data_IF_132404668660
#
_entry.id   IF_132404668660
#
_cell.length_a   1.000
_cell.length_b   1.000
_cell.length_c   1.000
_cell.angle_alpha   90.00
_cell.angle_beta   90.00
_cell.angle_gamma   90.00
#
_symmetry.space_group_name_H-M   'P 1'
#
loop_
_entity.id
_entity.type
_entity.pdbx_description
1 polymer ?
#
# COMPACT_ATOMS: atom_id res chain seq x y z
N UNK A 1 -11.15 -36.61 2.88
CA UNK A 1 -10.24 -35.27 3.21
C UNK A 1 -10.14 -34.44 4.20
N UNK A 2 -10.38 -35.18 5.29
CA UNK A 2 -9.77 -34.48 6.73
C UNK A 2 -9.16 -33.55 7.01
N UNK A 3 -7.51 -34.21 5.83
CA UNK A 3 -6.13 -33.28 6.68
C UNK A 3 -6.36 -31.53 5.15
N UNK A 4 -7.17 -31.74 4.27
CA UNK A 4 -7.12 -30.73 3.28
C UNK A 4 -7.24 -29.47 3.92
N UNK A 5 -6.07 -28.44 3.82
CA UNK A 5 -5.84 -27.27 4.14
C UNK A 5 -6.04 -25.77 3.05
N UNK A 6 -6.06 -26.32 1.88
CA UNK A 6 -6.17 -25.55 0.57
C UNK A 6 -6.75 -26.05 -0.02
N UNK A 7 -7.79 -25.63 -1.25
CA UNK A 7 -8.62 -25.77 -1.85
C UNK A 7 -8.35 -24.70 -3.09
N UNK A 8 -7.83 -24.99 -4.42
CA UNK A 8 -7.21 -24.36 -5.75
C UNK A 8 -8.42 -24.85 -6.57
N UNK A 9 -9.21 -23.49 -6.99
CA UNK A 9 -9.92 -24.21 -7.96
C UNK A 9 -10.34 -22.86 -8.71
N UNK A 10 -8.99 -22.12 -8.98
CA UNK A 10 -8.69 -20.69 -10.28
C UNK A 10 -8.98 -20.95 -10.98
N UNK A 11 -9.40 -20.12 -11.96
CA UNK A 11 -10.02 -20.32 -13.65
C UNK A 11 -10.48 -21.60 -14.21
N UNK A 12 -11.92 -21.77 -13.23
CA UNK A 12 -12.26 -23.13 -13.36
C UNK A 12 -13.76 -22.53 -13.86
N UNK A 13 -14.69 -23.64 -14.80
CA UNK A 13 -15.90 -23.27 -14.99
C UNK A 13 -16.98 -23.83 -13.95
N UNK A 14 -16.89 -23.61 -12.70
CA UNK A 14 -17.48 -24.18 -12.14
C UNK A 14 -18.40 -23.15 -11.73
N UNK A 15 -19.61 -23.55 -11.50
CA UNK A 15 -21.15 -22.28 -11.40
C UNK A 15 -21.65 -22.51 -9.74
N UNK A 16 -21.09 -23.27 -9.43
CA UNK A 16 -21.54 -23.18 -7.41
C UNK A 16 -20.44 -24.27 -6.89
N UNK A 17 -20.23 -24.25 -5.46
CA UNK A 17 -19.91 -25.09 -4.60
C UNK A 17 -20.68 -25.73 -4.20
N UNK A 18 -20.61 -27.03 -3.79
CA UNK A 18 -21.17 -28.07 -3.07
C UNK A 18 -21.63 -27.91 -1.95
N UNK A 19 -22.28 -27.81 -1.11
CA UNK A 19 -22.77 -27.52 0.37
C UNK A 19 -21.84 -28.42 1.29
N UNK A 20 -21.48 -29.41 0.78
CA UNK A 20 -20.47 -30.13 1.52
C UNK A 20 -18.81 -29.47 1.30
N UNK A 21 -18.87 -28.76 1.34
CA UNK A 21 -17.64 -27.71 1.49
C UNK A 21 -17.39 -27.44 2.79
N UNK A 22 -18.73 -27.53 3.45
CA UNK A 22 -18.63 -27.28 4.81
C UNK A 22 -17.63 -28.29 6.02
N UNK A 23 -17.76 -29.60 5.30
CA UNK A 23 -17.23 -30.81 5.43
C UNK A 23 -15.28 -30.19 5.93
N UNK A 24 -15.09 -29.56 5.59
CA UNK A 24 -13.83 -29.07 4.87
C UNK A 24 -12.91 -28.21 6.02
N UNK A 25 -13.61 -29.19 7.56
CA UNK A 25 -13.10 -28.44 8.90
C UNK A 25 -11.92 -27.92 8.91
N UNK A 26 -10.62 -28.20 8.18
CA UNK A 26 -9.73 -27.86 8.45
C UNK A 26 -9.29 -27.32 7.47
N UNK A 27 -9.96 -26.40 6.35
CA UNK A 27 -9.54 -25.61 5.25
C UNK A 27 -9.33 -24.10 5.79
N UNK A 28 -7.80 -23.73 5.49
CA UNK A 28 -7.51 -22.50 5.71
C UNK A 28 -7.26 -21.84 4.70
N UNK A 29 -7.66 -22.08 3.67
CA UNK A 29 -7.18 -21.61 1.90
C UNK A 29 -8.46 -21.66 0.84
N UNK A 30 -8.89 -21.03 0.54
CA UNK A 30 -10.25 -21.15 -0.80
C UNK A 30 -10.24 -20.35 -1.47
N UNK A 31 -9.61 -20.61 -2.78
CA UNK A 31 -8.95 -19.65 -3.96
C UNK A 31 -10.11 -20.38 -5.26
N UNK A 32 -10.65 -19.34 -5.25
CA UNK A 32 -12.01 -19.37 -6.29
C UNK A 32 -11.67 -18.38 -7.62
N UNK A 33 -10.71 -17.68 -7.75
CA UNK A 33 -10.72 -16.32 -8.22
C UNK A 33 -10.52 -16.83 -10.17
N UNK A 34 -11.24 -16.18 -10.78
CA UNK A 34 -11.19 -16.01 -12.69
C UNK A 34 -12.62 -17.00 -12.91
N UNK A 35 -12.87 -17.85 -11.72
CA UNK A 35 -14.33 -18.64 -12.41
C UNK A 35 -15.66 -17.53 -12.64
N UNK A 36 -15.05 -17.38 -13.94
CA UNK A 36 -16.10 -16.31 -15.08
C UNK A 36 -17.64 -17.25 -14.62
N UNK A 37 -18.20 -18.25 -14.41
CA UNK A 37 -19.42 -19.39 -14.32
C UNK A 37 -20.01 -19.31 -12.76
N UNK A 38 -19.12 -18.69 -11.70
CA UNK A 38 -19.61 -18.78 -10.28
C UNK A 38 -20.59 -17.89 -10.14
N UNK A 39 -21.59 -18.66 -9.70
CA UNK A 39 -22.70 -17.78 -9.60
C UNK A 39 -23.22 -17.25 -7.66
N UNK A 40 -22.87 -18.55 -7.25
CA UNK A 40 -23.39 -18.06 -5.78
C UNK A 40 -22.27 -19.31 -4.94
N UNK A 41 -22.55 -19.08 -3.55
CA UNK A 41 -20.97 -20.09 -2.70
C UNK A 41 -22.30 -20.73 -1.98
N UNK A 42 -22.46 -22.00 -1.34
CA UNK A 42 -22.94 -22.35 -0.44
C UNK A 42 -23.02 -21.93 0.59
N UNK A 43 -24.16 -21.62 1.97
CA UNK A 43 -24.26 -21.36 3.04
C UNK A 43 -23.06 -22.22 3.99
N UNK A 44 -23.11 -23.20 3.45
CA UNK A 44 -21.40 -24.69 3.96
C UNK A 44 -20.33 -23.87 4.19
N UNK A 45 -20.01 -22.64 3.60
CA UNK A 45 -18.69 -22.10 3.79
C UNK A 45 -18.78 -21.25 5.37
N UNK A 46 -19.54 -21.04 6.15
CA UNK A 46 -19.68 -20.59 7.76
C UNK A 46 -19.31 -21.75 8.51
N UNK A 47 -19.36 -23.07 8.15
CA UNK A 47 -19.02 -24.04 8.74
C UNK A 47 -17.26 -23.96 8.47
N UNK A 48 -16.77 -23.36 7.65
CA UNK A 48 -15.01 -23.34 7.82
C UNK A 48 -14.67 -22.39 8.60
N UNK A 49 -14.57 -22.83 9.80
CA UNK A 49 -14.02 -22.19 11.38
C UNK A 49 -12.68 -21.86 11.21
N UNK A 50 -11.76 -22.07 10.28
CA UNK A 50 -10.31 -21.91 10.06
C UNK A 50 -9.93 -20.97 9.19
N UNK A 51 -10.75 -21.22 8.36
CA UNK A 51 -10.62 -19.81 7.02
C UNK A 51 -9.90 -18.62 7.24
N UNK A 52 -8.96 -18.82 6.72
CA UNK A 52 -7.84 -18.05 6.53
C UNK A 52 -7.94 -16.86 5.61
N UNK A 53 -8.63 -17.64 4.44
CA UNK A 53 -8.22 -16.34 2.97
C UNK A 53 -9.39 -17.66 1.84
N UNK A 54 -10.34 -16.09 1.92
CA UNK A 54 -10.86 -16.46 0.80
C UNK A 54 -10.64 -15.75 -0.46
N UNK A 55 -10.40 -16.27 -2.08
CA UNK A 55 -9.82 -15.31 -3.03
C UNK A 55 -10.99 -15.80 -4.28
N UNK A 56 -11.59 -14.85 -4.36
CA UNK A 56 -12.93 -14.76 -4.81
C UNK A 56 -12.69 -13.85 -6.70
N UNK A 57 -11.39 -13.30 -6.59
CA UNK A 57 -11.41 -11.95 -7.21
C UNK A 57 -11.65 -12.45 -9.02
N UNK A 58 -12.12 -11.70 -9.67
CA UNK A 58 -12.16 -12.11 -11.47
C UNK A 58 -13.59 -12.85 -11.29
N UNK A 59 -14.53 -13.08 -10.32
CA UNK A 59 -15.79 -13.93 -10.66
C UNK A 59 -17.22 -12.95 -11.22
N UNK A 60 -17.16 -12.62 -12.48
CA UNK A 60 -18.63 -11.35 -12.64
C UNK A 60 -19.88 -11.88 -12.60
N UNK A 61 -19.99 -12.79 -12.70
CA UNK A 61 -21.34 -13.62 -12.19
C UNK A 61 -21.90 -13.82 -10.56
N UNK A 62 -20.46 -13.82 -9.96
CA UNK A 62 -21.25 -13.70 -8.42
C UNK A 62 -21.63 -12.24 -7.91
N UNK A 63 -22.93 -12.19 -7.94
CA UNK A 63 -23.59 -10.67 -6.93
C UNK A 63 -23.93 -11.29 -6.19
N UNK A 64 -23.70 -11.92 -5.08
CA UNK A 64 -23.94 -12.21 -3.44
C UNK A 64 -22.59 -12.78 -3.00
N UNK A 65 -22.56 -12.59 -1.68
CA UNK A 65 -21.96 -13.86 -1.17
C UNK A 65 -23.26 -14.54 -0.29
N UNK A 66 -23.29 -15.51 -0.11
CA UNK A 66 -24.02 -16.41 0.97
C UNK A 66 -24.86 -15.95 2.34
N UNK A 67 -26.36 -15.55 1.97
CA UNK A 67 -26.50 -15.14 3.68
C UNK A 67 -26.58 -16.43 4.87
N UNK A 68 -26.64 -16.13 5.85
CA UNK A 68 -26.31 -16.99 6.79
C UNK A 68 -27.80 -17.46 7.49
N UNK A 69 -28.70 -16.09 7.20
CA UNK A 69 -30.29 -16.42 7.64
C UNK A 69 -30.67 -17.98 6.90
N UNK A 70 -30.25 -17.19 5.62
CA UNK A 70 -31.37 -18.32 5.05
C UNK A 70 -30.76 -20.03 4.85
N UNK A 71 -29.88 -20.15 5.77
CA UNK A 71 -30.05 -21.26 5.78
C UNK A 71 -30.49 -22.18 7.08
N UNK A 72 -30.72 -20.78 7.93
CA UNK A 72 -31.69 -21.79 9.08
C UNK A 72 -33.26 -21.79 8.67
N UNK A 73 -33.52 -22.06 7.38
CA UNK A 73 -34.82 -22.31 7.06
C UNK A 73 -34.71 -23.45 6.35
N UNK A 74 -34.25 -24.48 6.09
CA UNK A 74 -34.75 -25.83 6.13
C UNK A 74 -33.19 -26.98 5.27
N UNK A 75 -33.25 -27.46 5.83
CA UNK A 75 -34.38 -28.85 6.75
C UNK A 75 -33.40 -29.63 7.93
N UNK A 76 -34.35 -29.75 8.85
CA UNK A 76 -34.32 -30.98 9.99
C UNK A 76 -33.58 -32.20 9.24
N UNK A 77 -32.74 -32.13 9.69
CA UNK A 77 -32.15 -34.26 9.56
C UNK A 77 -32.75 -34.68 10.74
N UNK A 78 -33.82 -35.53 10.83
CA UNK A 78 -34.83 -36.59 11.81
C UNK A 78 -33.15 -37.73 12.15
N UNK A 79 -32.96 -37.52 13.50
CA UNK A 79 -32.18 -38.77 13.72
C UNK A 79 -33.45 -39.33 14.26
N UNK A 80 -33.02 -40.12 13.02
CA UNK A 80 -34.16 -41.73 13.07
C UNK A 80 -33.79 -42.38 14.31
N UNK A 81 -34.69 -42.24 15.43
CA UNK A 81 -34.78 -43.02 16.26
C UNK A 81 -34.85 -44.13 16.19
N UNK A 82 -33.85 -45.06 16.59
CA UNK A 82 -33.70 -46.55 17.06
C UNK A 82 -33.51 -46.23 18.23
N UNK A 83 -35.10 -46.58 19.65
CA UNK A 83 -34.92 -47.48 20.81
C UNK A 83 -33.97 -46.83 21.90
N UNK A 84 -34.48 -46.52 23.31
CA UNK A 84 -34.33 -46.36 24.26
C UNK A 84 -33.66 -47.25 24.78
N UNK A 85 -33.08 -46.30 25.60
CA UNK A 85 -32.99 -45.93 27.80
C UNK A 85 -32.32 -45.62 28.17
N UNK A 86 -32.90 -44.84 28.84
CA UNK A 86 -32.54 -44.37 30.35
C UNK A 86 -31.62 -43.20 30.82
N UNK A 87 -32.00 -42.14 31.62
CA UNK A 87 -31.83 -41.76 32.76
C UNK A 87 -30.46 -40.42 32.69
N UNK A 88 -30.50 -39.34 32.66
CA UNK A 88 -29.67 -38.09 33.32
C UNK A 88 -27.97 -38.28 32.75
N UNK A 89 -28.09 -37.43 32.11
CA UNK A 89 -27.79 -36.60 31.22
C UNK A 89 -27.67 -35.33 31.30
N UNK A 90 -27.00 -34.31 31.41
CA UNK A 90 -26.97 -32.86 31.46
C UNK A 90 -27.00 -32.08 30.27
N UNK A 91 -27.42 -30.69 30.04
CA UNK A 91 -27.21 -30.35 28.94
C UNK A 91 -26.34 -30.60 28.10
N UNK A 92 -25.89 -31.19 27.20
CA UNK A 92 -24.89 -31.04 26.13
C UNK A 92 -24.58 -29.45 26.26
N UNK A 93 -23.35 -29.01 26.04
CA UNK A 93 -23.16 -27.88 25.80
C UNK A 93 -23.06 -26.89 24.20
N UNK A 94 -24.35 -27.50 23.94
CA UNK A 94 -24.67 -27.87 22.07
C UNK A 94 -24.85 -25.84 21.95
N UNK A 95 -23.54 -25.28 21.88
CA UNK A 95 -24.25 -23.68 21.05
C UNK A 95 -22.64 -23.03 20.91
N UNK A 96 -21.48 -23.88 21.52
CA UNK A 96 -20.41 -23.39 21.49
C UNK A 96 -20.33 -22.53 19.92
N UNK A 97 -20.64 -21.36 19.22
CA UNK A 97 -20.25 -20.35 18.52
C UNK A 97 -20.30 -20.48 17.16
N UNK A 98 -21.38 -20.77 16.55
CA UNK A 98 -21.45 -20.90 15.14
C UNK A 98 -21.00 -19.34 14.55
N UNK A 99 -19.59 -18.71 14.74
CA UNK A 99 -19.11 -17.77 14.26
C UNK A 99 -18.81 -17.92 12.58
N UNK A 100 -19.33 -16.93 11.85
CA UNK A 100 -19.13 -16.27 11.01
C UNK A 100 -17.44 -16.30 10.55
N UNK A 101 -16.71 -17.15 10.27
CA UNK A 101 -15.57 -17.23 9.63
C UNK A 101 -14.71 -16.21 10.80
N UNK A 102 -14.53 -16.86 11.88
CA UNK A 102 -13.67 -16.19 13.22
C UNK A 102 -12.23 -16.05 12.57
N UNK A 103 -11.79 -16.79 12.26
CA UNK A 103 -10.10 -16.44 11.51
C UNK A 103 -9.76 -16.05 9.90
N UNK A 104 -10.93 -15.62 9.76
CA UNK A 104 -10.86 -14.55 8.50
C UNK A 104 -9.32 -13.65 8.75
N UNK A 105 -8.52 -13.81 8.08
CA UNK A 105 -7.42 -12.45 7.67
C UNK A 105 -7.25 -11.89 6.82
N UNK A 106 -7.85 -12.54 5.22
CA UNK A 106 -7.67 -11.78 3.76
C UNK A 106 -9.04 -12.59 2.98
N UNK A 107 -9.61 -11.53 2.81
CA UNK A 107 -10.95 -11.70 1.75
C UNK A 107 -11.00 -10.81 0.22
N UNK A 108 -11.08 -11.33 -0.60
CA UNK A 108 -10.61 -10.79 -1.72
C UNK A 108 -11.65 -11.10 -2.76
N UNK A 109 -12.49 -10.30 -3.07
CA UNK A 109 -13.50 -10.29 -3.95
C UNK A 109 -13.85 -8.77 -5.40
N UNK A 110 -12.82 -9.08 -5.75
CA UNK A 110 -12.13 -7.58 -6.93
C UNK A 110 -12.94 -8.25 -7.87
N UNK A 111 -13.53 -7.25 -9.18
CA UNK A 111 -14.27 -7.80 -10.31
C UNK A 111 -15.24 -8.54 -10.14
N UNK A 112 -15.50 -8.94 -8.84
CA UNK A 112 -17.37 -9.54 -8.35
C UNK A 112 -18.35 -8.35 -8.60
N UNK A 113 -19.41 -8.66 -9.28
CA UNK A 113 -20.67 -7.88 -9.23
C UNK A 113 -21.45 -8.01 -7.92
N UNK A 114 -20.50 -8.15 -6.84
CA UNK A 114 -21.35 -8.09 -5.24
C UNK A 114 -21.88 -6.43 -5.05
N UNK A 115 -23.22 -6.59 -5.96
CA UNK A 115 -24.33 -5.36 -5.43
C UNK A 115 -24.58 -5.09 -3.66
N UNK A 116 -23.82 -6.21 -3.22
CA UNK A 116 -24.69 -5.78 -1.32
C UNK A 116 -23.38 -6.24 -0.86
N UNK A 117 -22.79 -5.56 0.16
CA UNK A 117 -21.60 -5.88 0.82
C UNK A 117 -21.61 -5.92 2.15
N UNK A 118 -22.80 -5.55 2.49
CA UNK A 118 -23.31 -5.88 3.89
C UNK A 118 -23.23 -7.23 4.74
N UNK A 119 -23.24 -8.46 3.92
CA UNK A 119 -22.80 -9.52 4.65
C UNK A 119 -21.61 -9.30 4.96
N UNK A 120 -20.23 -8.53 5.02
CA UNK A 120 -19.33 -8.24 5.68
C UNK A 120 -19.55 -7.60 7.27
N UNK A 121 -20.71 -6.83 7.38
CA UNK A 121 -21.05 -7.21 8.75
C UNK A 121 -21.77 -8.29 9.32
N UNK A 122 -21.38 -8.88 8.95
CA UNK A 122 -22.20 -10.45 9.39
C UNK A 122 -20.60 -11.22 10.26
N UNK A 123 -19.64 -11.13 9.93
CA UNK A 123 -18.54 -11.57 9.98
C UNK A 123 -17.76 -11.63 11.12
N UNK A 124 -17.27 -12.48 11.87
CA UNK A 124 -16.92 -12.44 12.73
C UNK A 124 -15.23 -12.61 13.63
N UNK A 125 -14.90 -11.70 12.16
CA UNK A 125 -13.44 -12.00 11.71
C UNK A 125 -12.98 -9.97 12.33
N UNK A 126 -13.45 -9.43 13.02
CA UNK A 126 -13.15 -8.17 13.68
C UNK A 126 -11.73 -7.82 13.57
N UNK A 127 -11.08 -8.63 14.65
CA UNK A 127 -9.84 -8.79 15.21
C UNK A 127 -9.21 -9.89 14.24
N UNK A 128 -9.19 -10.09 13.39
CA UNK A 128 -8.29 -11.15 12.32
C UNK A 128 -8.42 -10.03 11.10
N UNK A 129 -9.17 -9.87 10.19
CA UNK A 129 -9.24 -9.59 8.71
C UNK A 129 -7.90 -7.91 8.90
N UNK A 130 -7.21 -8.72 8.07
CA UNK A 130 -6.04 -7.75 7.80
C UNK A 130 -5.89 -7.25 6.52
N UNK A 131 -6.74 -7.93 5.24
CA UNK A 131 -6.30 -7.26 4.07
C UNK A 131 -8.07 -7.77 3.29
N UNK A 132 -8.65 -6.96 2.74
CA UNK A 132 -9.95 -6.47 2.04
C UNK A 132 -9.66 -6.03 0.84
N UNK A 133 -10.23 -6.41 -0.16
CA UNK A 133 -10.46 -6.17 -1.62
C UNK A 133 -11.57 -6.94 -1.93
N UNK A 134 -11.94 -5.44 -2.23
CA UNK A 134 -13.59 -4.97 -2.95
C UNK A 134 -13.80 -4.38 -4.21
N UNK A 135 -12.41 -4.58 -4.79
CA UNK A 135 -12.37 -3.66 -6.14
C UNK A 135 -13.21 -3.57 -7.02
N UNK A 136 -13.41 -2.56 -8.18
CA UNK A 136 -14.41 -3.03 -8.83
C UNK A 136 -15.54 -2.98 -8.10
N UNK A 137 -16.03 -2.70 -7.52
CA UNK A 137 -17.53 -2.80 -6.40
C UNK A 137 -18.48 -1.94 -7.05
N UNK A 138 -19.72 -2.11 -6.94
CA UNK A 138 -20.72 -0.43 -7.63
C UNK A 138 -20.74 0.31 -6.79
N UNK A 139 -19.89 0.29 -5.52
CA UNK A 139 -20.13 1.21 -4.14
C UNK A 139 -20.50 2.81 -4.58
N UNK A 140 -21.07 3.60 -3.65
CA UNK A 140 -21.36 4.65 -3.37
C UNK A 140 -20.70 5.20 -2.72
N UNK A 141 -20.78 4.48 -1.43
CA UNK A 141 -20.16 5.12 -0.14
C UNK A 141 -19.41 3.50 0.72
N UNK A 142 -18.40 4.10 1.46
CA UNK A 142 -18.07 2.67 1.87
C UNK A 142 -18.97 2.10 3.30
N UNK A 143 -18.83 0.71 3.60
CA UNK A 143 -19.76 0.57 4.72
C UNK A 143 -18.72 0.86 6.13
N UNK A 144 -19.77 0.90 6.81
CA UNK A 144 -19.73 1.32 8.31
C UNK A 144 -18.84 -0.03 8.92
N UNK A 145 -19.03 -1.06 8.82
CA UNK A 145 -17.90 -2.18 9.32
C UNK A 145 -16.55 -2.16 9.05
N UNK A 146 -16.31 -1.54 7.82
CA UNK A 146 -15.31 -1.23 7.63
C UNK A 146 -14.40 -0.23 7.96
N UNK A 147 -15.19 1.19 9.06
CA UNK A 147 -14.95 2.09 9.48
C UNK A 147 -14.77 1.64 10.67
N UNK A 148 -15.07 0.95 11.26
CA UNK A 148 -16.07 0.58 13.04
C UNK A 148 -15.61 -0.53 13.49
N UNK A 149 -15.36 -1.85 12.55
CA UNK A 149 -15.62 -2.92 13.11
C UNK A 149 -14.07 -3.98 12.90
N UNK A 150 -13.91 -3.49 11.49
CA UNK A 150 -12.21 -4.16 11.56
C UNK A 150 -10.99 -3.44 12.20
N UNK A 151 -10.87 -3.60 13.44
CA UNK A 151 -9.65 -2.82 14.12
C UNK A 151 -8.23 -2.81 13.10
N UNK A 152 -8.31 -4.21 12.63
CA UNK A 152 -7.02 -4.48 12.49
C UNK A 152 -6.66 -4.77 10.84
N UNK A 153 -7.35 -4.01 10.45
CA UNK A 153 -7.63 -4.05 8.67
C UNK A 153 -6.37 -2.94 8.24
N UNK A 154 -5.29 -3.43 7.58
CA UNK A 154 -3.90 -2.96 7.50
C UNK A 154 -3.87 -2.54 5.80
N UNK A 155 -5.02 -3.52 5.19
CA UNK A 155 -4.23 -3.12 3.72
C UNK A 155 -6.25 -3.05 3.01
N UNK A 156 -6.59 -2.45 2.13
CA UNK A 156 -7.87 -2.11 1.66
C UNK A 156 -7.87 -1.83 0.25
N UNK A 157 -8.09 -2.51 -0.71
CA UNK A 157 -7.93 -2.62 -1.87
C UNK A 157 -9.58 -2.03 -2.54
N UNK A 158 -9.99 -0.65 -3.09
CA UNK A 158 -10.88 -0.33 -3.12
C UNK A 158 -10.98 0.52 -4.77
N UNK A 159 -9.35 -0.18 -5.82
CA UNK A 159 -9.60 -0.14 -7.05
C UNK A 159 -10.55 0.08 -7.81
N UNK A 160 -10.87 0.66 -8.73
CA UNK A 160 -11.91 1.23 -9.99
C UNK A 160 -13.59 0.89 -9.16
N UNK A 161 -13.39 1.45 -7.98
CA UNK A 161 -14.88 1.67 -7.85
C UNK A 161 -15.55 3.17 -7.80
N UNK A 162 -15.46 2.87 -9.24
CA UNK A 162 -15.77 4.58 -10.33
C UNK A 162 -17.09 5.51 -9.65
N UNK A 163 -17.50 4.63 -8.77
CA UNK A 163 -18.68 5.46 -8.13
C UNK A 163 -18.78 5.63 -7.01
N UNK A 164 -17.87 5.56 -5.94
CA UNK A 164 -17.12 5.97 -4.79
C UNK A 164 -16.72 7.09 -4.71
N UNK A 165 -17.57 8.33 -3.97
CA UNK A 165 -17.47 9.72 -3.85
C UNK A 165 -16.41 9.99 -3.41
N UNK A 166 -16.77 9.70 -1.58
CA UNK A 166 -15.48 9.96 -0.37
C UNK A 166 -14.75 8.97 0.16
N UNK A 167 -14.10 8.68 0.97
CA UNK A 167 -13.58 8.14 2.26
C UNK A 167 -13.98 8.93 3.33
N UNK A 168 -14.37 8.20 4.26
CA UNK A 168 -13.60 9.02 5.72
C UNK A 168 -13.26 8.36 5.96
N UNK A 169 -13.11 8.79 7.33
CA UNK A 169 -12.03 8.05 8.20
C UNK A 169 -12.21 6.94 8.52
N UNK A 170 -10.49 5.79 8.23
CA UNK A 170 -10.43 4.93 8.15
C UNK A 170 -9.69 4.40 9.44
N UNK A 171 -9.85 2.76 10.09
CA UNK A 171 -9.09 2.45 11.33
C UNK A 171 -7.52 3.02 11.03
N UNK A 172 -6.99 3.36 11.84
CA UNK A 172 -6.01 3.60 12.31
C UNK A 172 -4.65 2.91 11.86
N UNK A 173 -5.22 1.57 12.03
CA UNK A 173 -4.24 0.20 11.36
C UNK A 173 -4.17 0.09 9.61
N UNK A 174 -5.07 1.11 9.13
CA UNK A 174 -4.52 1.15 7.32
C UNK A 174 -3.10 1.91 7.39
N UNK A 175 -2.43 0.71 6.52
CA UNK A 175 -1.24 1.39 6.33
C UNK A 175 -0.87 1.12 4.53
N UNK A 176 -1.78 0.60 3.93
CA UNK A 176 -2.05 0.43 2.44
C UNK A 176 -3.23 0.94 1.50
N UNK A 177 -3.47 1.57 1.27
CA UNK A 177 -4.78 2.29 0.73
C UNK A 177 -4.93 2.08 -0.99
N UNK A 178 -5.78 1.18 -1.87
CA UNK A 178 -5.59 1.91 -3.42
C UNK A 178 -7.10 1.84 -3.27
N UNK A 179 -6.95 3.20 -4.21
CA UNK A 179 -8.33 3.81 -4.39
C UNK A 179 -8.09 4.00 -6.32
N UNK A 180 -7.48 3.37 -6.76
CA UNK A 180 -6.67 3.70 -8.36
C UNK A 180 -7.98 3.20 -8.98
N UNK A 181 -8.31 4.38 -10.11
CA UNK A 181 -9.35 4.52 -10.95
C UNK A 181 -10.95 4.38 -9.88
N UNK A 182 -10.76 5.29 -9.30
CA UNK A 182 -11.87 5.60 -8.44
C UNK A 182 -12.40 6.88 -9.22
N UNK A 183 -12.78 7.17 -10.11
CA UNK A 183 -12.74 8.53 -11.32
C UNK A 183 -14.12 9.59 -10.59
N UNK A 184 -14.65 9.26 -9.57
CA UNK A 184 -15.84 9.62 -9.18
C UNK A 184 -15.25 10.49 -7.32
N UNK A 185 -14.33 9.79 -7.40
CA UNK A 185 -13.80 10.18 -5.79
C UNK A 185 -12.90 11.81 -5.65
N UNK A 186 -13.77 12.02 -4.53
CA UNK A 186 -13.64 14.09 -4.19
C UNK A 186 -13.61 14.30 -3.28
N UNK A 187 -13.36 13.22 -2.21
CA UNK A 187 -12.75 13.43 -0.94
C UNK A 187 -12.16 12.31 -0.09
N UNK A 188 -10.51 11.91 0.54
CA UNK A 188 -10.28 11.65 1.63
C UNK A 188 -9.94 12.13 2.68
N UNK A 189 -10.84 11.60 4.09
CA UNK A 189 -10.89 12.37 5.18
C UNK A 189 -9.21 12.48 5.77
N UNK A 190 -8.48 11.42 5.59
CA UNK A 190 -7.02 11.51 5.73
C UNK A 190 -5.85 12.79 5.00
N UNK A 191 -6.74 12.67 3.64
CA UNK A 191 -5.51 13.41 3.20
C UNK A 191 -6.57 15.03 3.32
N UNK A 192 -7.60 15.48 3.43
CA UNK A 192 -8.09 16.63 4.06
C UNK A 192 -7.64 17.43 5.00
N UNK A 193 -7.78 16.66 6.12
CA UNK A 193 -7.29 16.35 7.85
C UNK A 193 -5.95 16.94 7.87
N UNK A 194 -4.71 16.18 6.65
CA UNK A 194 -3.65 17.11 6.48
C UNK A 194 -3.38 17.84 6.00
N UNK A 195 -3.78 18.56 5.06
CA UNK A 195 -3.98 19.51 4.66
C UNK A 195 -4.50 21.15 5.41
N UNK A 196 -5.59 20.59 6.49
CA UNK A 196 -6.08 21.49 7.32
C UNK A 196 -5.29 20.96 8.77
N UNK A 197 -4.10 20.60 8.68
CA UNK A 197 -3.19 20.19 9.99
C UNK A 197 -4.31 19.77 11.56
N UNK A 198 -4.98 19.09 10.95
CA UNK A 198 -5.44 18.34 11.75
C UNK A 198 -4.77 16.94 12.32
N UNK A 199 -4.16 16.80 11.52
CA UNK A 199 -3.62 14.82 11.42
C UNK A 199 -2.30 15.55 10.63
N UNK A 200 -1.24 14.54 11.66
CA UNK A 200 -0.04 14.73 10.49
C UNK A 200 0.56 12.97 10.05
N UNK A 201 0.03 12.17 10.29
CA UNK A 201 0.38 10.53 9.97
C UNK A 201 -0.48 10.39 8.50
N UNK A 202 0.12 10.17 7.57
CA UNK A 202 0.02 9.40 6.54
C UNK A 202 -0.27 8.15 6.21
N UNK A 203 -0.77 7.97 5.36
CA UNK A 203 -0.80 6.36 5.59
C UNK A 203 0.33 5.81 4.38
N UNK A 204 1.07 4.59 5.13
CA UNK A 204 2.29 4.26 4.59
C UNK A 204 2.36 3.87 3.20
N UNK A 205 1.30 3.88 2.25
CA UNK A 205 0.98 3.97 1.44
C UNK A 205 -0.41 3.91 0.34
N UNK A 206 -0.40 4.81 -0.45
CA UNK A 206 -1.57 5.39 -1.12
C UNK A 206 -1.51 5.29 -2.72
N UNK A 207 -2.23 4.87 -3.55
CA UNK A 207 -2.15 4.70 -4.69
C UNK A 207 -3.83 5.57 -5.10
N UNK A 208 -3.72 6.73 -5.73
CA UNK A 208 -3.93 7.80 -6.36
C UNK A 208 -4.43 7.80 -8.19
N UNK A 209 -4.30 6.65 -8.36
CA UNK A 209 -3.47 6.99 -9.90
C UNK A 209 -5.12 7.12 -10.39
N UNK A 210 -5.34 8.00 -11.54
CA UNK A 210 -6.58 8.24 -12.36
C UNK A 210 -7.54 9.41 -11.33
N UNK A 211 -7.27 8.90 -10.01
CA UNK A 211 -8.19 10.22 -9.00
C UNK A 211 -8.19 11.70 -9.08
N UNK A 212 -8.62 11.55 -10.72
CA UNK A 212 -8.53 13.30 -11.14
C UNK A 212 -9.30 14.53 -10.49
N UNK A 213 -10.60 13.92 -9.73
CA UNK A 213 -11.66 14.70 -9.20
C UNK A 213 -11.52 15.28 -7.59
N UNK A 214 -10.90 14.01 -7.10
CA UNK A 214 -9.94 14.30 -5.74
C UNK A 214 -8.98 15.35 -5.73
N UNK A 215 -7.93 14.71 -6.40
CA UNK A 215 -6.64 15.70 -6.82
C UNK A 215 -6.78 17.17 -6.82
N UNK A 216 -7.78 17.25 -7.71
CA UNK A 216 -8.38 18.99 -7.95
C UNK A 216 -8.74 19.58 -6.82
N UNK A 217 -9.44 19.11 -5.92
CA UNK A 217 -10.18 19.33 -4.82
C UNK A 217 -9.14 19.43 -4.07
N UNK A 218 -8.48 18.77 -3.79
CA UNK A 218 -6.83 18.47 -2.62
C UNK A 218 -6.36 20.00 -3.13
N UNK A 219 -6.26 20.15 -4.23
CA UNK A 219 -5.45 21.50 -4.93
C UNK A 219 -6.22 22.91 -4.59
N UNK A 220 -7.63 22.62 -4.34
CA UNK A 220 -8.12 23.90 -4.14
C UNK A 220 -8.16 24.08 -2.40
N UNK A 221 -8.06 23.04 -2.09
CA UNK A 221 -8.50 23.02 -0.67
C UNK A 221 -6.81 23.88 -0.13
N UNK A 222 -5.49 23.66 -0.57
CA UNK A 222 -4.48 24.27 -0.78
C UNK A 222 -3.98 25.43 -0.87
N UNK A 223 -5.13 26.30 -1.67
CA UNK A 223 -4.77 27.53 -1.85
C UNK A 223 -5.84 27.96 -1.26
N UNK A 224 -6.56 28.21 -0.54
CA UNK A 224 -7.37 28.50 0.20
C UNK A 224 -7.09 29.37 1.05
N UNK A 225 -5.85 28.81 1.65
CA UNK A 225 -5.67 29.46 2.98
C UNK A 225 -4.36 30.72 2.55
N UNK A 226 -5.09 31.62 2.65
CA UNK A 226 -4.29 33.10 2.22
C UNK A 226 -3.00 33.61 3.07
N UNK A 227 -2.35 32.51 4.12
CA UNK A 227 -1.78 33.18 5.28
C UNK A 227 -0.25 32.60 4.98
N UNK A 228 0.05 31.68 3.77
CA UNK A 228 0.91 31.42 3.36
C UNK A 228 1.26 31.33 2.00
N UNK A 229 1.96 32.21 1.20
CA UNK A 229 1.99 33.01 0.23
C UNK A 229 2.75 31.30 -1.09
N UNK A 230 1.87 31.06 -1.47
CA UNK A 230 1.91 29.73 -2.62
C UNK A 230 2.16 28.56 -2.20
N UNK A 231 1.60 27.92 -1.75
CA UNK A 231 2.23 26.81 -0.41
C UNK A 231 1.66 25.49 -1.08
N UNK A 232 1.93 25.04 -2.40
CA UNK A 232 1.36 24.08 -3.33
C UNK A 232 0.97 22.60 -2.71
N UNK A 233 0.18 21.94 -2.99
CA UNK A 233 -0.44 21.11 -2.11
C UNK A 233 0.67 19.89 -1.50
N UNK A 234 1.73 19.40 -2.60
CA UNK A 234 2.37 18.59 -1.77
C UNK A 234 3.78 19.12 -0.80
N UNK A 235 3.87 20.33 -0.92
CA UNK A 235 4.23 20.83 0.22
C UNK A 235 3.83 20.91 2.09
N UNK A 236 2.51 20.98 1.57
CA UNK A 236 1.70 20.22 2.86
C UNK A 236 1.40 19.54 2.58
N UNK A 237 1.60 18.85 2.07
CA UNK A 237 1.50 17.17 2.60
C UNK A 237 2.63 16.58 3.31
N UNK A 238 3.92 17.27 2.53
CA UNK A 238 5.17 16.82 3.36
C UNK A 238 5.29 17.94 4.84
N UNK A 239 5.00 18.90 4.78
CA UNK A 239 5.65 19.54 5.84
C UNK A 239 5.15 19.33 7.77
N UNK A 240 4.11 18.31 7.39
CA UNK A 240 3.53 17.67 8.84
C UNK A 240 4.20 16.23 9.07
N UNK A 241 4.92 15.43 8.13
CA UNK A 241 5.32 14.49 8.45
C UNK A 241 6.61 13.81 8.63
N UNK A 242 6.47 12.67 9.71
CA UNK A 242 7.38 12.26 10.98
C UNK A 242 7.80 10.68 10.50
N UNK A 243 6.84 10.33 9.17
CA UNK A 243 6.86 8.96 8.81
C UNK A 243 6.97 8.79 7.71
N UNK A 244 7.91 7.40 7.33
CA UNK A 244 7.90 7.16 5.60
C UNK A 244 6.55 6.95 5.03
N UNK A 245 6.18 7.15 3.84
CA UNK A 245 5.39 7.14 3.13
C UNK A 245 5.35 7.16 1.67
N UNK A 246 4.60 6.17 1.18
CA UNK A 246 4.34 6.46 -0.88
C UNK A 246 3.08 6.72 -1.34
N UNK A 247 2.91 7.95 -2.25
CA UNK A 247 1.72 8.09 -2.71
C UNK A 247 1.99 8.33 -4.20
N UNK A 248 0.52 7.37 -5.08
CA UNK A 248 0.83 7.76 -6.51
C UNK A 248 -0.29 8.37 -7.05
N UNK A 249 0.14 9.78 -7.15
CA UNK A 249 -0.55 10.65 -8.11
C UNK A 249 -1.31 10.88 -9.69
N UNK A 250 -2.29 11.04 -9.98
CA UNK A 250 -2.62 11.13 -11.49
C UNK A 250 -1.47 12.44 -12.13
N UNK A 251 -0.70 12.24 -13.11
CA UNK A 251 -0.11 13.05 -13.69
C UNK A 251 -1.02 14.07 -13.98
N UNK A 252 -0.82 15.64 -13.83
CA UNK A 252 -0.84 16.55 -14.91
C UNK A 252 0.29 16.62 -16.24
N UNK A 253 -0.26 16.29 -17.31
CA UNK A 253 0.42 16.23 -18.10
C UNK A 253 1.62 17.22 -18.64
N UNK A 254 2.36 17.59 -17.40
CA UNK A 254 3.63 18.52 -17.22
C UNK A 254 4.39 18.03 -16.91
N UNK A 255 4.31 16.40 -16.26
CA UNK A 255 5.34 15.78 -15.14
C UNK A 255 5.36 16.05 -14.14
N UNK A 256 6.83 15.51 -13.35
CA UNK A 256 7.02 15.70 -12.02
C UNK A 256 6.89 17.39 -11.70
N UNK A 257 6.09 17.83 -10.40
CA UNK A 257 5.93 19.27 -10.06
C UNK A 257 6.83 20.24 -9.90
N UNK A 258 6.52 21.25 -10.38
CA UNK A 258 7.94 22.10 -11.10
C UNK A 258 8.27 22.55 -9.11
N UNK A 259 8.20 22.30 -8.91
CA UNK A 259 8.51 23.24 -7.21
C UNK A 259 9.92 21.89 -6.70
N UNK A 260 9.53 20.72 -7.52
CA UNK A 260 10.81 19.86 -7.13
C UNK A 260 12.13 20.51 -7.27
N UNK A 261 13.00 20.69 -5.42
CA UNK A 261 14.30 22.07 -6.05
C UNK A 261 14.94 21.16 -6.98
N UNK A 262 15.23 20.08 -7.04
CA UNK A 262 15.90 19.23 -8.16
C UNK A 262 15.36 18.54 -8.74
N UNK A 263 15.36 18.71 -10.55
CA UNK A 263 14.47 18.27 -11.26
C UNK A 263 15.34 17.60 -12.64
N UNK A 264 15.10 16.63 -13.08
CA UNK A 264 15.46 15.76 -14.44
C UNK A 264 14.66 15.20 -15.52
N UNK A 265 14.86 15.77 -16.56
CA UNK A 265 13.89 15.47 -17.51
C UNK A 265 14.82 13.85 -18.07
N UNK A 266 14.03 13.53 -18.82
CA UNK A 266 14.06 11.92 -19.46
C UNK A 266 14.90 12.56 -20.65
N UNK A 267 16.36 11.98 -20.88
CA UNK A 267 17.25 12.18 -21.85
C UNK A 267 17.15 10.80 -22.96
N UNK A 268 16.70 9.73 -22.90
CA UNK A 268 17.13 8.26 -23.22
C UNK A 268 18.28 7.40 -22.50
N UNK A 269 18.35 8.38 -20.83
CA UNK A 269 19.25 7.07 -19.85
C UNK A 269 18.41 6.51 -18.67
N UNK A 270 19.10 5.65 -18.19
CA UNK A 270 18.39 4.25 -17.21
C UNK A 270 19.09 4.59 -15.70
N UNK A 271 19.97 5.21 -15.67
CA UNK A 271 20.65 6.27 -14.46
C UNK A 271 20.19 7.91 -14.45
N UNK A 272 19.72 8.23 -12.88
CA UNK A 272 19.43 9.31 -12.79
C UNK A 272 20.51 9.20 -11.24
N UNK A 273 21.40 10.62 -11.27
CA UNK A 273 22.07 10.39 -9.54
C UNK A 273 22.03 11.96 -9.37
N UNK A 274 21.53 12.00 -7.96
CA UNK A 274 21.44 13.33 -7.27
C UNK A 274 22.50 13.38 -6.45
N UNK A 275 23.47 14.62 -5.89
CA UNK A 275 24.64 14.52 -5.27
C UNK A 275 23.89 15.83 -4.33
N UNK A 276 23.99 15.76 -3.08
CA UNK A 276 23.34 17.00 -2.29
C UNK A 276 24.48 17.28 -1.10
N UNK A 277 24.91 17.86 -0.57
CA UNK A 277 25.71 18.03 0.69
C UNK A 277 25.22 19.29 1.82
N UNK A 278 25.15 18.37 2.72
CA UNK A 278 24.89 19.04 4.30
C UNK A 278 25.82 20.31 4.77
N UNK A 279 25.21 21.61 4.83
CA UNK A 279 25.54 22.25 5.46
C UNK A 279 26.14 21.91 7.63
N UNK A 280 27.23 23.16 7.81
CA UNK A 280 27.20 22.30 9.27
C UNK A 280 26.48 22.20 10.47
N UNK A 281 25.52 23.26 9.90
CA UNK A 281 24.38 23.65 10.87
C UNK A 281 23.75 22.53 10.71
N UNK A 282 23.38 21.64 9.88
CA UNK A 282 21.94 20.67 9.73
C UNK A 282 21.48 19.91 11.23
N UNK A 283 20.07 19.80 10.95
CA UNK A 283 20.17 18.94 12.03
C UNK A 283 19.25 17.96 11.54
N UNK A 284 19.19 16.69 12.30
CA UNK A 284 18.71 15.37 11.90
C UNK A 284 17.05 15.15 12.19
N UNK A 285 16.40 16.10 13.21
CA UNK A 285 14.86 16.51 13.47
C UNK A 285 14.60 16.67 12.92
N UNK A 286 13.03 16.24 12.51
CA UNK A 286 12.07 16.52 11.43
C UNK A 286 12.34 16.92 10.24
N UNK A 287 13.65 16.72 9.64
CA UNK A 287 13.83 16.29 8.24
C UNK A 287 13.91 15.15 7.52
N UNK A 288 13.64 15.56 6.24
CA UNK A 288 13.70 14.35 5.72
C UNK A 288 14.11 13.87 3.84
N UNK A 289 13.75 13.14 3.05
CA UNK A 289 14.19 13.60 1.94
C UNK A 289 12.38 13.49 1.26
N UNK A 290 12.25 13.96 0.06
CA UNK A 290 10.88 13.82 -0.89
C UNK A 290 11.66 12.90 -2.40
N UNK A 291 11.36 12.58 -2.65
CA UNK A 291 11.27 11.77 -3.89
C UNK A 291 10.20 11.65 -4.91
N UNK A 292 10.34 12.10 -6.27
CA UNK A 292 9.41 12.11 -6.39
C UNK A 292 9.83 11.99 -8.68
N UNK A 293 9.15 10.56 -9.24
CA UNK A 293 9.35 10.14 -10.12
C UNK A 293 7.84 10.19 -10.82
N UNK A 294 7.97 10.94 -12.20
CA UNK A 294 6.94 10.76 -13.27
C UNK A 294 7.45 9.78 -14.32
N UNK A 295 5.98 8.96 -14.23
CA UNK A 295 6.45 7.56 -15.18
C UNK A 295 5.33 7.89 -16.39
N UNK A 296 5.87 7.67 -17.90
CA UNK A 296 5.49 7.56 -18.98
C UNK A 296 4.94 5.88 -19.01
N UNK A 297 3.14 5.98 -19.40
CA UNK A 297 3.47 4.16 -19.67
C UNK A 297 2.76 4.47 -20.85
N UNK A 298 4.27 3.68 -22.01
CA UNK A 298 3.30 3.30 -23.31
C UNK A 298 2.56 1.88 -23.20
N UNK A 299 0.94 2.22 -23.96
CA UNK A 299 0.64 0.64 -24.38
C UNK A 299 0.37 -0.48 -24.36
N UNK A 300 1.71 -0.81 -24.09
CA UNK A 300 2.55 -2.09 -24.45
C UNK A 300 3.10 -2.72 -23.34
N UNK A 301 3.58 -2.13 -22.82
CA UNK A 301 3.57 -3.12 -21.48
C UNK A 301 3.10 -2.75 -19.84
N UNK A 302 2.40 -3.57 -19.26
CA UNK A 302 1.49 -3.31 -17.56
C UNK A 302 3.08 -2.72 -16.67
N UNK A 303 3.93 -3.15 -17.08
CA UNK A 303 4.74 -2.78 -15.80
C UNK A 303 6.38 -2.04 -16.23
N UNK A 304 6.05 -0.63 -15.31
CA UNK A 304 7.62 -0.02 -15.13
C UNK A 304 8.21 -0.54 -13.82
N UNK A 305 9.43 -0.83 -13.76
CA UNK A 305 9.87 -1.12 -12.80
C UNK A 305 11.43 -0.05 -12.32
N UNK A 306 11.44 0.52 -11.61
CA UNK A 306 12.73 1.32 -11.20
C UNK A 306 12.92 1.23 -9.31
N UNK A 307 13.98 1.41 -9.35
CA UNK A 307 14.69 1.10 -7.76
C UNK A 307 15.15 2.23 -7.36
N UNK A 308 15.32 2.82 -5.97
CA UNK A 308 15.94 3.96 -5.61
C UNK A 308 17.29 3.92 -4.35
N UNK A 309 18.05 4.11 -4.70
CA UNK A 309 18.96 3.86 -3.72
C UNK A 309 19.44 5.48 -2.85
N UNK A 310 19.53 5.37 -1.45
CA UNK A 310 19.42 6.20 -0.99
C UNK A 310 21.21 6.18 -0.05
N UNK A 311 22.39 6.86 -0.04
CA UNK A 311 23.41 6.60 0.14
C UNK A 311 24.12 8.11 1.07
N UNK A 312 24.31 7.73 2.58
CA UNK A 312 24.85 8.78 2.85
C UNK A 312 26.75 8.94 3.17
N UNK A 313 27.42 9.66 2.80
CA UNK A 313 29.08 9.47 3.34
C UNK A 313 29.36 8.27 2.28
N UNK A 314 28.28 8.01 0.91
CA UNK A 314 29.14 6.48 0.59
C UNK A 314 28.65 4.94 1.16
N UNK A 315 27.73 5.17 2.31
CA UNK A 315 27.04 4.09 2.53
C UNK A 315 25.81 4.06 2.19
N UNK A 316 24.94 2.84 1.76
CA UNK A 316 23.79 2.96 1.31
C UNK A 316 23.50 2.84 2.26
N UNK A 317 22.01 3.11 2.69
CA UNK A 317 21.05 3.80 4.06
C UNK A 317 19.51 3.06 4.06
N UNK A 318 19.22 3.06 2.60
CA UNK A 318 17.83 2.41 2.13
C UNK A 318 18.28 1.39 1.69
N UNK A 319 17.49 0.20 1.70
CA UNK A 319 16.94 -0.98 1.23
C UNK A 319 16.19 -0.80 -0.26
N UNK A 320 16.56 -1.31 -1.94
CA UNK A 320 15.98 -0.75 -2.69
C UNK A 320 14.54 -1.03 -2.48
N UNK A 321 13.82 -0.11 -2.68
CA UNK A 321 12.17 -0.07 -3.13
C UNK A 321 12.11 -0.14 -4.35
N UNK A 322 11.78 -0.97 -4.76
CA UNK A 322 11.03 -2.15 -6.45
C UNK A 322 9.30 -1.22 -6.44
N UNK A 323 9.96 -0.18 -7.25
CA UNK A 323 8.24 0.35 -7.30
C UNK A 323 7.62 0.07 -9.01
N UNK A 324 6.96 -1.19 -8.24
CA UNK A 324 6.04 -1.35 -9.24
C UNK A 324 5.03 -0.63 -9.79
N UNK A 325 4.46 -0.49 -11.25
CA UNK A 325 4.10 0.75 -11.79
C UNK A 325 2.22 0.66 -12.01
N UNK A 326 1.75 1.46 -11.55
CA UNK A 326 0.86 1.27 -12.10
C UNK A 326 0.24 0.85 -13.70
N UNK A 327 -0.69 0.71 -14.21
CA UNK A 327 -1.44 0.33 -15.45
C UNK A 327 -2.06 2.15 -16.34
N UNK A 328 -1.75 3.56 -15.54
CA UNK A 328 -1.27 4.63 -16.29
C UNK A 328 -0.44 5.41 -15.78
N UNK A 329 -0.01 6.82 -16.52
CA UNK A 329 0.76 7.62 -16.09
C UNK A 329 0.51 8.15 -14.92
N UNK A 330 1.57 8.15 -14.06
CA UNK A 330 1.63 8.79 -12.45
C UNK A 330 2.98 9.03 -12.09
N UNK A 331 2.55 10.55 -10.96
CA UNK A 331 3.53 10.74 -10.33
C UNK A 331 3.54 9.73 -8.64
N UNK A 332 4.84 9.07 -8.84
CA UNK A 332 5.46 8.56 -7.59
C UNK A 332 6.12 9.67 -6.81
N UNK A 333 5.43 9.56 -5.63
CA UNK A 333 5.97 10.71 -4.58
C UNK A 333 6.31 9.31 -3.56
N UNK A 334 7.46 9.80 -2.73
CA UNK A 334 8.16 8.85 -1.62
C UNK A 334 8.37 10.45 -0.72
N UNK A 335 8.09 10.00 0.66
CA UNK A 335 8.95 10.64 1.64
C UNK A 335 9.69 9.90 2.33
N UNK A 336 10.94 9.96 3.02
CA UNK A 336 11.61 8.95 3.83
C UNK A 336 12.08 10.04 4.60
N UNK A 337 11.78 10.20 6.24
CA UNK A 337 12.84 10.34 7.46
C UNK A 337 14.14 10.24 7.14
N UNK A 338 15.06 11.30 7.51
CA UNK A 338 16.43 10.95 7.67
C UNK A 338 16.55 10.34 9.11
N UNK A 339 15.89 10.01 10.00
CA UNK A 339 15.62 9.34 11.20
C UNK A 339 15.70 7.84 11.13
N UNK A 340 14.45 7.59 9.77
CA UNK A 340 14.31 6.04 9.86
C UNK A 340 15.56 5.93 8.58
N UNK A 341 16.30 6.20 7.73
CA UNK A 341 17.36 6.28 6.92
C UNK A 341 19.14 5.63 8.36
N UNK A 342 19.52 6.15 8.57
CA UNK A 342 20.62 5.97 9.43
C UNK A 342 20.70 5.97 10.59
N UNK A 343 20.41 5.25 11.63
CA UNK A 343 21.31 4.92 13.11
C UNK A 343 22.07 5.56 13.24
N UNK A 344 23.26 5.56 12.22
CA UNK A 344 25.06 6.32 12.85
C UNK A 344 25.03 7.54 12.93
N UNK A 345 23.80 8.20 11.60
CA UNK A 345 23.74 10.03 11.92
C UNK A 345 24.98 10.61 11.95
N UNK A 346 26.11 10.75 10.92
CA UNK A 346 27.10 11.39 10.65
C UNK A 346 27.09 12.43 11.09
N UNK A 347 28.37 13.49 11.74
CA UNK A 347 28.01 14.69 12.25
C UNK A 347 28.09 14.94 10.19
N UNK A 348 27.64 16.82 10.22
CA UNK A 348 27.50 17.44 9.55
C UNK A 348 28.72 18.25 9.02
N UNK A 349 29.27 18.42 8.05
CA UNK A 349 28.64 18.07 6.66
C UNK A 349 28.53 16.35 6.55
N UNK A 350 28.02 16.25 5.42
CA UNK A 350 27.78 14.96 5.04
C UNK A 350 27.67 15.08 4.01
N UNK A 351 27.65 13.90 2.96
CA UNK A 351 27.40 14.12 1.53
C UNK A 351 25.55 12.93 1.59
N UNK A 352 24.67 13.64 0.82
CA UNK A 352 23.99 12.22 0.38
C UNK A 352 23.90 12.25 -1.39
N UNK A 353 23.64 11.40 -1.28
CA UNK A 353 23.61 10.88 -2.62
C UNK A 353 22.25 9.63 -2.94
N UNK A 354 21.56 10.29 -4.22
CA UNK A 354 19.95 9.31 -4.72
C UNK A 354 20.65 8.94 -5.90
N UNK A 355 20.03 7.65 -6.37
CA UNK A 355 20.07 7.12 -7.45
C UNK A 355 19.03 6.52 -7.48
N UNK A 356 18.45 7.24 -8.61
CA UNK A 356 17.45 6.46 -9.58
C UNK A 356 17.41 5.37 -11.00
N UNK A 357 17.17 4.40 -10.68
CA UNK A 357 17.54 3.56 -11.82
C UNK A 357 16.25 3.13 -12.29
N UNK A 358 16.24 2.51 -13.55
CA UNK A 358 15.45 1.51 -14.25
C UNK A 358 15.90 0.62 -14.89
N UNK A 359 15.19 -0.64 -14.43
CA UNK A 359 15.28 -1.50 -15.22
C UNK A 359 15.17 -1.87 -16.93
N UNK A 360 16.38 -2.71 -17.39
CA UNK A 360 16.81 -2.80 -18.66
C UNK A 360 15.39 -3.48 -19.50
N UNK A 361 14.54 -4.39 -18.42
CA UNK A 361 13.05 -5.01 -19.32
C UNK A 361 11.94 -4.19 -19.25
N UNK A 362 12.34 -2.71 -18.38
CA UNK A 362 11.36 -1.98 -18.47
C UNK A 362 10.84 -1.43 -19.91
N UNK A 363 10.00 -1.89 -20.31
CA UNK A 363 9.52 -0.86 -22.04
C UNK A 363 8.74 0.19 -21.43
N UNK A 364 7.90 0.94 -20.57
CA UNK A 364 7.65 2.10 -20.26
C UNK A 364 9.08 2.92 -19.85
N UNK A 365 8.74 4.54 -19.98
CA UNK A 365 10.02 5.26 -19.78
C UNK A 365 9.25 6.28 -18.15
N UNK A 366 10.65 6.26 -17.45
CA UNK A 366 10.49 7.48 -16.63
C UNK A 366 10.49 8.62 -17.27
N UNK A 367 9.51 9.98 -17.16
CA UNK A 367 9.77 11.67 -17.81
C UNK A 367 10.40 11.99 -17.44
N UNK A 368 10.44 11.99 -16.32
CA UNK A 368 11.55 12.80 -15.18
C UNK A 368 11.54 12.57 -13.65
N UNK A 369 12.29 12.52 -12.77
CA UNK A 369 12.67 12.34 -11.23
C UNK A 369 13.14 14.03 -10.87
N UNK A 370 12.88 14.45 -9.94
CA UNK A 370 13.22 14.98 -8.74
C UNK A 370 13.39 14.46 -7.20
N UNK A 371 14.01 15.38 -6.92
CA UNK A 371 14.48 15.27 -4.88
C UNK A 371 13.96 16.25 -4.58
N UNK A 372 13.99 16.44 -3.40
CA UNK A 372 13.58 17.75 -2.41
C UNK A 372 13.98 17.34 -1.42
N UNK A 373 14.42 18.27 -0.29
CA UNK A 373 14.69 18.12 0.94
C UNK A 373 14.12 19.11 1.74
N UNK A 374 12.96 18.22 2.56
CA UNK A 374 11.89 18.63 3.80
C UNK A 374 12.91 18.98 4.86
N UNK A 375 12.36 20.22 5.38
CA UNK A 375 12.87 21.02 6.24
C UNK A 375 11.85 21.56 7.58
N UNK A 376 11.78 21.67 8.47
CA UNK A 376 10.94 23.00 9.60
C UNK A 376 11.27 24.52 8.78
N UNK A 377 9.55 24.65 8.96
CA UNK A 377 9.14 26.13 8.61
C UNK A 377 10.77 27.14 9.52
N UNK A 378 11.43 27.97 8.86
CA UNK A 378 12.31 29.00 9.01
C UNK A 378 13.70 28.11 9.49
N UNK A 379 14.29 27.00 9.18
CA UNK A 379 15.84 26.70 8.63
C UNK A 379 16.10 26.84 7.28
N UNK A 380 16.92 28.22 6.92
CA UNK A 380 17.16 28.09 6.32
C UNK A 380 18.22 27.56 5.48
N UNK A 381 17.98 27.11 4.68
CA UNK A 381 19.02 26.04 3.65
C UNK A 381 19.83 25.64 4.17
N UNK A 382 19.91 23.88 5.31
CA UNK A 382 20.56 23.20 5.18
C UNK A 382 21.80 22.22 4.55
N UNK A 383 21.08 22.99 3.27
CA UNK A 383 21.92 21.94 2.39
C UNK A 383 22.51 22.67 0.89
N UNK A 384 23.33 22.39 -0.10
CA UNK A 384 23.42 21.97 -1.50
C UNK A 384 23.49 21.19 -2.37
N UNK A 385 23.01 21.42 -3.36
CA UNK A 385 22.60 20.52 -4.36
C UNK A 385 24.03 20.43 -5.60
N UNK A 386 24.33 19.78 -5.35
CA UNK A 386 25.73 19.77 -6.10
C UNK A 386 26.25 19.12 -7.57
N UNK A 387 25.70 18.09 -7.47
CA UNK A 387 25.15 17.52 -9.06
C UNK A 387 24.08 16.71 -9.39
N UNK A 388 23.53 16.65 -10.59
CA UNK A 388 22.58 16.19 -11.10
C UNK A 388 22.84 15.92 -12.91
N UNK A 389 23.09 14.26 -12.91
CA UNK A 389 23.23 13.57 -14.08
C UNK A 389 22.88 12.28 -14.29
N UNK A 390 22.42 12.78 -15.60
CA UNK A 390 21.98 11.51 -16.84
C UNK A 390 23.24 11.04 -16.84
N UNK A 391 23.31 9.28 -16.45
CA UNK A 391 24.70 8.14 -16.79
C UNK A 391 24.25 7.42 -17.58
N UNK A 392 24.76 7.15 -18.46
CA UNK A 392 24.64 5.87 -19.30
C UNK A 392 24.81 4.64 -18.72
N UNK A 393 24.62 3.61 -19.03
CA UNK A 393 24.74 1.94 -17.94
C UNK A 393 25.98 0.94 -18.71
N UNK A 394 26.77 2.23 -19.54
CA UNK A 394 28.18 1.64 -20.25
C UNK A 394 29.39 1.04 -19.02
N UNK A 395 28.62 0.87 -17.48
CA UNK A 395 28.92 -0.04 -16.93
C UNK A 395 28.71 -1.58 -16.60
N UNK A 396 29.67 -2.20 -17.63
CA UNK A 396 29.61 -3.54 -17.65
C UNK A 396 29.17 -3.66 -16.48
N UNK A 397 28.30 -4.82 -16.16
CA UNK A 397 28.21 -6.42 -15.66
C UNK A 397 29.03 -6.59 -14.34
N UNK A 398 29.55 -5.98 -13.97
CA UNK A 398 31.13 -6.28 -13.14
C UNK A 398 31.61 -5.07 -11.85
N UNK A 399 30.86 -3.87 -11.83
CA UNK A 399 30.51 -3.30 -10.79
C UNK A 399 29.76 -3.87 -9.33
N UNK A 400 28.84 -4.44 -9.81
CA UNK A 400 27.65 -4.94 -8.41
C UNK A 400 28.24 -6.22 -7.97
N UNK A 401 29.02 -6.99 -8.22
CA UNK A 401 29.95 -8.15 -7.84
C UNK A 401 31.19 -7.96 -7.15
N UNK A 402 31.63 -6.84 -8.02
CA UNK A 402 33.09 -6.72 -7.02
C UNK A 402 33.28 -5.30 -6.45
N UNK A 403 32.45 -4.50 -6.12
CA UNK A 403 31.97 -3.22 -5.09
C UNK A 403 31.96 -4.11 -3.67
N UNK A 404 33.17 -4.78 -3.23
CA UNK A 404 33.27 -5.12 -1.83
C UNK A 404 33.27 -3.56 -1.24
N UNK A 405 32.31 -2.64 -0.58
CA UNK A 405 32.65 -1.75 0.55
C UNK A 405 33.95 -2.27 0.95
N UNK A 406 34.90 -1.79 1.54
CA UNK A 406 35.95 -2.19 2.42
C UNK A 406 35.25 -2.92 3.62
N UNK A 407 35.05 -3.89 3.93
CA UNK A 407 33.97 -4.42 5.16
C UNK A 407 35.13 -3.89 6.34
N UNK A 408 34.60 -2.73 6.36
CA UNK A 408 35.17 -2.06 7.67
C UNK A 408 33.50 -2.23 8.35
N UNK A 409 33.47 -3.19 8.70
CA UNK A 409 32.64 -4.24 9.40
C UNK A 409 31.99 -3.62 10.33
N UNK A 410 32.50 -2.71 11.13
CA UNK A 410 32.60 -2.22 12.39
C UNK A 410 32.87 -0.13 12.15
N UNK A 411 31.63 0.16 12.41
CA UNK A 411 31.34 1.66 12.59
C UNK A 411 32.38 2.17 13.67
N UNK A 412 32.84 1.57 14.46
CA UNK A 412 33.88 2.04 15.46
C UNK A 412 34.99 2.39 14.77
N UNK A 413 35.49 2.32 13.30
CA UNK A 413 36.92 2.66 12.93
C UNK A 413 36.72 4.00 12.53
N UNK A 414 35.65 4.61 11.76
CA UNK A 414 35.24 5.72 12.05
C UNK A 414 35.35 6.63 12.94
N UNK A 415 35.28 6.29 14.15
CA UNK A 415 35.35 6.95 15.81
C UNK A 415 36.55 7.35 15.87
N UNK A 416 37.60 6.08 15.89
CA UNK A 416 38.58 6.32 16.35
C UNK A 416 39.91 7.11 15.51
N UNK A 417 39.53 7.08 14.07
CA UNK A 417 40.04 8.05 13.09
C UNK A 417 40.06 9.39 13.04
N UNK A 418 39.08 9.59 13.59
CA UNK A 418 38.16 11.21 13.51
C UNK A 418 39.27 11.70 15.00
N UNK A 419 39.10 10.65 15.82
CA UNK A 419 39.86 11.52 16.98
C UNK A 419 41.07 11.25 17.06
N UNK A 420 41.58 10.64 16.19
CA UNK A 420 43.30 11.17 15.93
C UNK A 420 43.63 11.82 15.09
N UNK A 421 42.82 12.77 14.11
CA UNK A 421 43.21 14.25 13.73
C UNK A 421 43.23 14.84 14.41
N UNK A 422 42.24 15.09 15.12
CA UNK A 422 42.07 16.00 16.14
C UNK A 422 42.99 16.52 17.43
N UNK A 423 43.79 15.09 17.61
CA UNK A 423 45.13 15.17 18.16
C UNK A 423 46.29 15.65 17.66
N UNK A 424 46.65 16.10 16.85
CA UNK A 424 47.71 16.16 15.66
C UNK A 424 47.67 17.80 14.90
N UNK A 425 46.59 18.85 15.48
CA UNK A 425 46.50 20.28 15.56
C UNK A 425 46.63 20.99 16.86
#
# INVERSE_FOLDING_TARGET
MKCMTSLYLYNTGIKALPSSIGYLINLEYLTLGGCGNLTDLPCGIYELQKLREVYLSECPKLVRFPNKVESEVLPTYSKVSHDNRDSSSEPESDTEFNLALPCLDRFHAGGCNLSNIDFLASLDCASTLYSLDISESPIVILPECIINKFVNLGKLNLRGCRRLVEIPELPPSISWLNVRDCVSLERISKLSNILERKESQMIKEMDLTNCWRLCQNLVGMANEDDDEVDADLFSRLLSSQQFQFTIRFPVPRSGVPKWFSCQMDFKGHRRFEFCIETLANFKWDNTGLALCVAVDQRLQDPWTSFQVYIHINEVRVSEPESVDSAESDHVWLHYVPFLDMCYMRPLPPFTCRVIIYQHEDSKSSIKSCGVHLVMPPNEDVSMKLIRAENLTSELKKGFWDNYRPKQRTDCKELYTDAQLENEKL
#
